data_IF_184397530059
#
_entry.id   IF_184397530059
#
_cell.length_a   1.000
_cell.length_b   1.000
_cell.length_c   1.000
_cell.angle_alpha   90.00
_cell.angle_beta   90.00
_cell.angle_gamma   90.00
#
_symmetry.space_group_name_H-M   'P 1'
#
loop_
_entity.id
_entity.type
_entity.pdbx_description
1 polymer ?
#
# COMPACT_ATOMS: atom_id res chain seq x y z
N UNK A 1 6.46 -9.98 13.88
CA UNK A 1 7.49 -10.02 13.40
C UNK A 1 6.81 -11.56 12.35
N UNK A 2 7.05 -11.39 10.88
CA UNK A 2 6.76 -12.76 10.43
C UNK A 2 6.95 -12.41 8.39
N UNK A 3 7.46 -13.34 7.79
CA UNK A 3 8.17 -13.47 7.13
C UNK A 3 7.03 -13.37 5.78
N UNK A 4 7.04 -13.36 4.53
CA UNK A 4 6.25 -13.70 3.73
C UNK A 4 7.02 -13.39 2.20
N UNK A 5 6.62 -14.57 1.31
CA UNK A 5 7.33 -14.30 -0.27
C UNK A 5 6.41 -13.28 -0.72
N UNK A 6 7.25 -12.32 -1.52
CA UNK A 6 6.67 -11.07 -2.38
C UNK A 6 6.81 -11.93 -3.65
N UNK A 7 5.48 -11.57 -4.55
CA UNK A 7 5.25 -12.12 -6.07
C UNK A 7 5.20 -10.93 -6.93
N UNK A 8 5.65 -10.84 -7.95
CA UNK A 8 5.26 -9.66 -8.90
C UNK A 8 6.80 -8.63 -8.84
N UNK A 9 6.69 -7.82 -10.07
CA UNK A 9 7.80 -7.01 -10.27
C UNK A 9 7.51 -5.48 -9.71
N UNK A 10 5.98 -5.27 -9.35
CA UNK A 10 5.91 -3.44 -9.18
C UNK A 10 7.12 -3.29 -8.16
N UNK A 11 7.72 -4.01 -7.27
CA UNK A 11 8.11 -3.30 -6.23
C UNK A 11 9.67 -3.29 -6.49
N UNK A 12 10.49 -3.52 -7.68
CA UNK A 12 11.50 -3.54 -8.03
C UNK A 12 11.96 -2.11 -8.33
N UNK A 13 13.18 -1.44 -7.49
CA UNK A 13 14.19 -2.85 -7.39
C UNK A 13 14.55 -2.64 -5.81
N UNK A 14 13.27 -2.22 -5.23
CA UNK A 14 12.93 -2.36 -3.60
C UNK A 14 13.13 -3.39 -3.15
N UNK A 15 11.97 -4.18 -3.62
CA UNK A 15 12.02 -5.73 -3.46
C UNK A 15 11.83 -6.91 -4.58
N UNK A 16 13.05 -7.30 -5.38
CA UNK A 16 13.09 -8.33 -6.27
C UNK A 16 11.98 -9.41 -6.23
N UNK A 17 11.54 -9.55 -7.65
CA UNK A 17 10.50 -10.43 -7.52
C UNK A 17 10.76 -11.99 -7.13
N UNK A 18 9.77 -12.20 -6.15
CA UNK A 18 10.28 -13.76 -5.46
C UNK A 18 10.87 -13.62 -4.35
N UNK A 19 11.14 -12.52 -3.24
CA UNK A 19 12.00 -12.40 -1.89
C UNK A 19 11.17 -12.61 -1.29
N UNK A 20 11.84 -13.33 -0.06
CA UNK A 20 11.73 -13.54 1.14
C UNK A 20 11.68 -11.80 2.06
N UNK A 21 10.76 -11.72 2.42
CA UNK A 21 10.53 -9.99 3.33
C UNK A 21 10.28 -10.85 4.53
N UNK A 22 11.13 -9.66 5.62
CA UNK A 22 10.49 -9.51 6.83
C UNK A 22 9.52 -8.39 6.93
N UNK A 23 8.35 -8.47 7.72
CA UNK A 23 7.10 -7.82 8.03
C UNK A 23 7.12 -7.64 9.30
N UNK A 24 6.85 -6.30 9.41
CA UNK A 24 6.07 -6.13 11.01
C UNK A 24 4.89 -5.58 10.95
N UNK A 25 4.08 -6.41 11.56
CA UNK A 25 2.55 -6.60 11.67
C UNK A 25 1.92 -5.53 12.62
N UNK A 26 1.06 -4.98 12.42
CA UNK A 26 0.36 -3.63 13.37
C UNK A 26 1.81 -2.57 13.13
N UNK A 27 1.68 -1.84 12.00
CA UNK A 27 2.62 -1.12 12.09
C UNK A 27 2.18 0.49 13.10
N UNK A 28 3.30 0.82 13.62
CA UNK A 28 3.17 1.77 14.54
C UNK A 28 3.65 3.18 13.97
N UNK A 29 3.30 3.77 14.42
CA UNK A 29 3.25 5.81 13.86
C UNK A 29 2.39 5.75 12.57
N UNK A 30 3.18 6.95 11.77
CA UNK A 30 2.79 7.26 10.56
C UNK A 30 3.22 6.09 9.47
N UNK A 31 2.67 5.87 8.85
CA UNK A 31 2.66 4.90 7.16
C UNK A 31 3.25 5.66 6.09
N UNK A 32 3.10 7.31 6.07
CA UNK A 32 3.87 7.45 5.11
C UNK A 32 5.10 7.18 4.46
N UNK A 33 5.58 6.99 3.16
CA UNK A 33 6.97 6.71 2.62
C UNK A 33 7.02 5.21 2.75
N UNK A 34 6.29 4.52 3.90
CA UNK A 34 6.72 2.95 3.69
C UNK A 34 6.49 2.13 3.03
N UNK A 35 6.48 1.00 3.00
CA UNK A 35 6.40 0.57 1.96
C UNK A 35 5.66 -0.69 3.46
N UNK A 36 4.39 -1.21 2.78
CA UNK A 36 3.21 -1.73 3.85
C UNK A 36 2.59 -3.05 3.04
N UNK A 37 1.98 -4.12 3.43
CA UNK A 37 0.93 -4.66 3.28
C UNK A 37 -0.20 -3.96 3.05
N UNK A 38 -1.51 -3.95 2.09
CA UNK A 38 -2.46 -3.62 2.20
C UNK A 38 -3.26 -4.70 2.07
N UNK A 39 -4.44 -5.28 2.82
CA UNK A 39 -5.50 -6.22 2.12
C UNK A 39 -6.31 -5.02 1.41
N UNK A 40 -7.09 -5.34 0.55
CA UNK A 40 -8.26 -4.89 -0.19
C UNK A 40 -9.42 -5.93 0.47
N UNK A 41 -10.12 -5.03 0.40
CA UNK A 41 -11.78 -5.87 1.08
C UNK A 41 -12.89 -5.96 -0.23
N UNK A 42 -12.70 -5.33 -1.23
CA UNK A 42 -13.40 -5.20 -2.30
C UNK A 42 -13.15 -5.44 -3.58
N UNK A 43 -11.59 -5.02 -4.11
CA UNK A 43 -11.02 -4.77 -5.13
C UNK A 43 -9.81 -5.96 -4.94
N UNK A 44 -9.34 -6.55 -5.98
CA UNK A 44 -8.12 -7.65 -6.33
C UNK A 44 -6.72 -6.12 -6.65
N UNK A 45 -5.65 -6.73 -6.03
CA UNK A 45 -4.75 -6.19 -6.94
C UNK A 45 -4.65 -6.35 -8.39
N UNK A 46 -4.40 -5.65 -9.29
CA UNK A 46 -4.74 -5.70 -10.50
C UNK A 46 -3.37 -6.54 -10.93
N UNK A 47 -2.16 -6.46 -10.36
CA UNK A 47 -1.03 -7.28 -11.19
C UNK A 47 -0.99 -8.91 -10.58
N UNK A 48 -1.46 -8.95 -9.69
CA UNK A 48 -1.45 -10.74 -8.92
C UNK A 48 -2.80 -11.23 -9.03
N UNK A 49 -4.21 -10.61 -9.01
CA UNK A 49 -5.63 -10.95 -8.58
C UNK A 49 -5.52 -11.32 -7.25
N UNK A 50 -4.84 -10.74 -6.46
CA UNK A 50 -5.18 -11.05 -5.16
C UNK A 50 -5.62 -10.11 -3.83
N UNK A 51 -5.80 -10.63 -2.84
CA UNK A 51 -6.55 -9.46 -1.89
C UNK A 51 -5.43 -8.79 -0.96
N UNK A 52 -3.96 -9.17 -1.22
CA UNK A 52 -2.38 -8.48 -0.52
C UNK A 52 -2.01 -7.82 -1.70
N UNK A 53 -1.52 -7.04 -1.30
CA UNK A 53 -0.80 -5.97 -2.11
C UNK A 53 0.55 -5.30 -1.36
N UNK A 54 1.76 -5.77 -1.65
CA UNK A 54 3.00 -4.57 -1.22
C UNK A 54 3.24 -3.38 -2.14
N UNK A 55 3.09 -2.32 -1.41
CA UNK A 55 2.86 -0.88 -2.00
C UNK A 55 3.66 0.29 -1.23
N UNK A 56 3.94 0.97 -1.77
CA UNK A 56 4.47 2.20 -0.83
C UNK A 56 3.41 3.22 -0.59
N UNK A 57 3.11 3.64 0.62
CA UNK A 57 2.27 4.02 1.10
C UNK A 57 2.08 5.76 0.92
N UNK A 58 1.53 6.34 0.51
CA UNK A 58 1.72 7.86 0.62
C UNK A 58 -0.25 8.25 0.53
N UNK A 59 -0.23 9.35 1.31
CA UNK A 59 -1.65 9.73 1.92
C UNK A 59 -1.41 11.49 1.60
N UNK A 60 -2.97 11.71 0.68
CA UNK A 60 -3.19 12.80 0.30
C UNK A 60 -4.22 13.69 1.10
N UNK A 61 -4.66 14.54 1.83
CA UNK A 61 -5.83 15.34 2.38
C UNK A 61 -6.03 16.33 1.35
N UNK A 62 -7.19 16.20 0.66
CA UNK A 62 -7.53 17.21 -0.28
C UNK A 62 -8.66 18.20 0.78
N UNK A 63 -8.64 19.09 0.32
CA UNK A 63 -9.80 20.32 1.29
C UNK A 63 -10.82 20.92 0.04
N UNK A 64 -11.51 20.29 0.15
CA UNK A 64 -12.75 21.73 -1.06
C UNK A 64 -12.88 22.81 -0.03
N UNK A 65 -12.27 23.89 -0.83
CA UNK A 65 -12.67 25.38 -0.77
C UNK A 65 -14.16 25.29 -0.89
N UNK A 66 -15.25 24.94 -1.56
CA UNK A 66 -16.60 25.42 -1.45
C UNK A 66 -17.32 25.01 -0.83
N UNK A 67 -17.50 23.77 0.21
CA UNK A 67 -17.90 23.66 1.41
C UNK A 67 -17.22 23.83 2.64
N UNK A 68 -16.10 24.47 2.91
CA UNK A 68 -15.27 24.67 3.95
C UNK A 68 -15.18 23.67 4.79
N UNK A 69 -15.05 22.57 4.91
CA UNK A 69 -15.10 21.37 5.83
C UNK A 69 -14.70 20.06 5.23
N UNK A 70 -15.43 19.27 4.16
CA UNK A 70 -15.04 18.48 3.74
C UNK A 70 -13.50 18.19 3.36
N UNK A 71 -13.17 17.21 4.10
CA UNK A 71 -11.24 16.54 4.08
C UNK A 71 -11.52 15.59 3.27
N UNK A 72 -11.57 15.14 1.95
CA UNK A 72 -11.09 13.64 1.68
C UNK A 72 -9.57 13.28 1.68
N UNK A 73 -9.70 11.92 1.97
CA UNK A 73 -8.29 11.71 2.32
C UNK A 73 -8.17 10.75 0.91
N UNK A 74 -7.32 10.49 0.53
CA UNK A 74 -6.74 10.05 -1.41
C UNK A 74 -5.76 9.08 -0.19
N UNK A 75 -5.92 7.87 -0.35
CA UNK A 75 -4.63 7.16 -0.56
C UNK A 75 -4.14 6.57 -1.57
N UNK A 76 -2.65 6.68 -1.70
CA UNK A 76 -1.93 6.21 -3.07
C UNK A 76 -1.20 4.88 -2.83
N UNK A 77 -1.28 3.73 -3.21
CA UNK A 77 -0.67 2.76 -3.71
C UNK A 77 0.41 2.94 -4.26
N UNK A 78 1.60 3.54 -4.47
CA UNK A 78 2.65 3.11 -5.34
C UNK A 78 3.65 2.53 -5.68
N UNK A 79 3.97 1.76 -6.73
CA UNK A 79 4.90 0.72 -7.15
C UNK A 79 6.18 1.29 -7.11
N UNK A 80 7.49 0.82 -6.68
CA UNK A 80 8.56 1.73 -6.88
C UNK A 80 9.09 1.04 -8.39
N UNK A 81 8.50 0.61 -8.83
CA UNK A 81 8.67 0.30 -10.31
C UNK A 81 7.79 0.99 -11.13
N UNK A 82 8.36 1.53 -11.99
CA UNK A 82 8.05 2.89 -13.14
C UNK A 82 6.98 2.37 -14.29
N UNK A 83 7.24 0.75 -14.29
CA UNK A 83 6.25 0.07 -15.23
C UNK A 83 4.74 -0.37 -14.94
N UNK A 84 4.48 -0.17 -13.26
CA UNK A 84 3.58 -0.41 -12.71
C UNK A 84 2.60 0.87 -12.39
N UNK A 85 1.40 0.88 -12.93
CA UNK A 85 0.50 2.02 -12.26
C UNK A 85 0.32 1.97 -10.54
N UNK A 86 -0.60 3.05 -10.21
CA UNK A 86 -0.49 3.64 -8.86
C UNK A 86 -2.34 2.76 -8.91
N UNK A 87 -2.30 2.17 -7.59
CA UNK A 87 -3.47 1.79 -6.58
C UNK A 87 -4.12 3.03 -6.08
N UNK A 88 -4.84 3.75 -6.24
CA UNK A 88 -5.54 4.66 -5.97
C UNK A 88 -6.97 4.40 -5.20
N UNK A 89 -7.26 4.34 -4.09
CA UNK A 89 -8.43 4.40 -2.98
C UNK A 89 -8.48 5.98 -2.91
N UNK A 90 -9.74 6.03 -3.67
CA UNK A 90 -10.45 7.30 -3.43
C UNK A 90 -11.35 7.33 -2.39
N UNK A 91 -11.62 8.18 -1.54
CA UNK A 91 -12.50 8.13 -0.31
C UNK A 91 -12.09 7.12 0.77
N UNK A 92 -11.16 7.29 1.30
CA UNK A 92 -10.32 6.39 1.90
C UNK A 92 -11.00 5.52 3.32
N UNK A 93 -11.83 5.13 3.63
CA UNK A 93 -12.53 4.85 4.41
C UNK A 93 -11.99 3.97 5.04
N UNK A 94 -11.90 3.10 5.90
CA UNK A 94 -10.89 2.13 6.65
C UNK A 94 -11.99 1.01 6.21
N UNK A 95 -13.19 1.25 5.79
CA UNK A 95 -13.87 -0.27 5.05
C UNK A 95 -13.31 -1.11 3.94
N UNK A 96 -12.54 -0.29 3.26
CA UNK A 96 -12.17 -0.34 1.56
C UNK A 96 -11.06 -1.14 1.85
N UNK A 97 -10.05 -1.09 2.62
CA UNK A 97 -9.04 -1.96 2.91
C UNK A 97 -8.35 -1.47 4.19
N UNK A 98 -7.26 -2.48 4.25
CA UNK A 98 -6.72 -2.76 5.99
C UNK A 98 -5.01 -2.55 5.97
N UNK A 99 -4.37 -1.78 6.60
CA UNK A 99 -3.14 -1.59 6.41
C UNK A 99 -2.60 -2.79 7.34
N UNK A 100 -1.85 -3.77 7.17
CA UNK A 100 -1.71 -4.98 7.90
C UNK A 100 0.18 -5.24 8.42
N UNK A 101 0.70 -4.35 7.94
CA UNK A 101 1.92 -4.56 8.15
C UNK A 101 2.59 -3.83 7.75
N UNK A 102 3.67 -3.59 7.67
CA UNK A 102 5.11 -2.57 7.49
C UNK A 102 6.61 -3.47 6.67
N UNK A 103 7.39 -3.15 6.04
CA UNK A 103 8.05 -3.87 5.18
C UNK A 103 9.33 -3.54 6.63
N UNK A 104 10.16 -4.31 6.60
CA UNK A 104 11.57 -4.07 7.25
C UNK A 104 12.69 -4.61 6.81
N UNK A 105 12.70 -5.84 5.84
CA UNK A 105 14.02 -6.29 4.94
C UNK A 105 13.69 -7.30 4.10
N UNK A 106 14.32 -7.16 3.09
CA UNK A 106 14.48 -8.41 2.14
C UNK A 106 15.82 -9.32 2.57
N UNK A 107 15.42 -10.59 2.95
CA UNK A 107 16.41 -11.73 3.39
C UNK A 107 17.21 -12.23 2.36
#
# INVERSE_FOLDING_TARGET
MFIAKVVGKSMEPTIPDGSYCIFRYEPQGSREGKVVIAEMMHELDPETNQKFTVKRYHSEKEYSEEDGNWLHTRIILSPDNKDFENIILENASENKYKIVAEFISVI
#
